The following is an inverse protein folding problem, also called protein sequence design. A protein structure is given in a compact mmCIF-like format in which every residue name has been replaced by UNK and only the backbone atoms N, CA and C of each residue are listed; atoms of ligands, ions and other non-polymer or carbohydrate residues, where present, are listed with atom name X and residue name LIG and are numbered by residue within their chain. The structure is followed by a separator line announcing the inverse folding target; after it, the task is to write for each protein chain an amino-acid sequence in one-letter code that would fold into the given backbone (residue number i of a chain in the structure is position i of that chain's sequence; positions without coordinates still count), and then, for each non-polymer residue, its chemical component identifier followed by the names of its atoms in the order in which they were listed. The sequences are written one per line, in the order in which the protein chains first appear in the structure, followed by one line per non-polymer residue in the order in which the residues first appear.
data_IF_173176974344
#
_entry.id   IF_173176974344
#
_cell.length_a   1.000
_cell.length_b   1.000
_cell.length_c   1.000
_cell.angle_alpha   90.00
_cell.angle_beta   90.00
_cell.angle_gamma   90.00
#
_symmetry.space_group_name_H-M   'P 1'
#
loop_
_entity.id
_entity.type
_entity.pdbx_description
1 polymer ?
#
# COMPACT_ATOMS: atom_id res chain seq x y z
N UNK A 1 6.51 -13.10 7.48
CA UNK A 1 6.61 -12.52 6.48
C UNK A 1 5.85 -12.40 5.37
N UNK A 2 4.90 -11.06 5.43
CA UNK A 2 4.12 -11.06 4.23
C UNK A 2 4.57 -11.49 2.97
N UNK A 3 3.93 -12.10 2.13
CA UNK A 3 3.49 -12.56 0.55
C UNK A 3 2.69 -11.71 -0.11
N UNK A 4 2.81 -10.58 -0.70
CA UNK A 4 1.69 -9.90 -1.45
C UNK A 4 2.02 -10.38 -2.98
N UNK A 5 0.68 -10.52 -4.15
CA UNK A 5 1.30 -10.48 -5.39
C UNK A 5 0.57 -9.24 -6.28
N UNK A 6 2.07 -8.29 -6.08
CA UNK A 6 2.32 -7.09 -6.35
C UNK A 6 1.57 -6.69 -7.79
N UNK A 7 1.77 -7.91 -9.01
CA UNK A 7 2.05 -7.67 -10.61
C UNK A 7 0.33 -7.60 -10.56
N UNK A 8 -0.59 -7.89 -10.12
CA UNK A 8 -1.72 -7.73 -10.73
C UNK A 8 -2.49 -6.36 -9.78
N UNK A 9 -1.86 -5.75 -8.74
CA UNK A 9 -1.72 -4.51 -7.99
C UNK A 9 -1.22 -3.70 -8.62
N UNK A 10 -0.25 -3.59 -9.22
CA UNK A 10 0.28 -2.15 -10.04
C UNK A 10 -0.32 -2.26 -11.43
N UNK A 11 -0.37 -3.58 -12.13
CA UNK A 11 -1.04 -3.58 -14.07
C UNK A 11 -2.49 -3.48 -13.84
N UNK A 12 -3.32 -3.91 -12.93
CA UNK A 12 -4.65 -3.99 -12.52
C UNK A 12 -5.41 -3.21 -11.73
N UNK A 13 -4.60 -2.87 -11.24
CA UNK A 13 -5.20 -1.45 -9.68
C UNK A 13 -5.90 -2.58 -8.86
N UNK A 14 -5.60 -4.03 -8.55
CA UNK A 14 -6.30 -4.90 -7.60
C UNK A 14 -5.63 -5.64 -6.68
N UNK A 15 -5.47 -5.54 -5.06
CA UNK A 15 -5.05 -6.51 -4.20
C UNK A 15 -6.22 -7.48 -4.07
N UNK A 16 -6.75 -7.88 -4.75
CA UNK A 16 -8.00 -8.94 -4.86
C UNK A 16 -8.34 -9.86 -3.34
N UNK A 17 -7.12 -10.20 -2.88
CA UNK A 17 -6.82 -10.93 -1.37
C UNK A 17 -7.46 -10.18 -0.28
N UNK A 18 -7.03 -8.18 -0.11
CA UNK A 18 -6.91 -7.55 0.57
C UNK A 18 -8.02 -6.47 0.66
N UNK A 19 -8.01 -6.01 -0.90
CA UNK A 19 -9.41 -5.30 -1.58
C UNK A 19 -10.59 -6.13 -1.23
N UNK A 20 -11.68 -5.66 -0.61
CA UNK A 20 -12.97 -6.56 -0.35
C UNK A 20 -13.38 -7.70 -0.01
N UNK A 21 -11.73 -7.97 1.10
CA UNK A 21 -12.10 -8.92 2.13
C UNK A 21 -12.92 -7.99 3.33
N UNK A 22 -13.73 -8.82 4.39
CA UNK A 22 -14.75 -8.45 5.45
C UNK A 22 -13.64 -8.13 6.17
N UNK A 23 -13.93 -7.12 7.67
CA UNK A 23 -13.84 -7.34 8.69
C UNK A 23 -13.80 -8.94 9.31
N UNK A 24 -14.22 -9.26 9.24
CA UNK A 24 -13.63 -11.16 9.86
C UNK A 24 -13.21 -11.61 8.73
N UNK A 25 -12.99 -11.65 7.90
CA UNK A 25 -11.91 -12.62 6.64
C UNK A 25 -10.31 -12.09 7.48
N UNK A 26 -10.34 -10.10 7.60
CA UNK A 26 -8.72 -9.31 7.87
C UNK A 26 -8.65 -9.84 9.63
N UNK A 27 -9.88 -10.28 10.21
CA UNK A 27 -9.14 -10.93 11.70
C UNK A 27 -9.13 -12.00 12.02
N UNK A 28 -9.12 -13.37 10.92
CA UNK A 28 -8.82 -14.58 10.66
C UNK A 28 -7.42 -14.21 10.40
N UNK A 29 -7.28 -13.12 9.51
CA UNK A 29 -5.78 -13.62 8.53
C UNK A 29 -4.94 -12.56 9.82
N UNK A 30 -5.06 -11.46 10.54
CA UNK A 30 -4.41 -10.92 11.34
C UNK A 30 -4.75 -10.68 12.47
N UNK A 31 -5.76 -11.71 13.10
CA UNK A 31 -6.10 -11.17 14.75
C UNK A 31 -6.61 -10.15 15.07
N UNK A 32 -6.25 -10.01 16.19
CA UNK A 32 -7.36 -8.49 16.95
C UNK A 32 -5.94 -7.43 16.40
N UNK A 33 -6.60 -6.07 15.71
CA UNK A 33 -6.38 -4.93 15.76
C UNK A 33 -5.39 -4.25 16.82
N UNK A 34 -4.39 -3.69 16.81
CA UNK A 34 -3.55 -2.85 17.64
C UNK A 34 -4.52 -2.06 18.07
N UNK A 35 -5.24 -1.04 17.22
CA UNK A 35 -6.16 0.25 17.44
C UNK A 35 -7.10 0.37 16.00
N UNK A 36 -8.22 0.83 16.28
CA UNK A 36 -9.39 1.25 15.30
C UNK A 36 -9.54 2.83 15.48
N UNK A 37 -9.29 3.51 14.71
CA UNK A 37 -9.41 4.98 14.04
C UNK A 37 -10.69 5.03 13.35
N UNK A 38 -12.04 6.12 13.73
CA UNK A 38 -13.18 5.76 13.14
C UNK A 38 -13.04 7.46 12.32
N UNK A 39 -13.00 7.46 11.31
CA UNK A 39 -13.12 8.36 10.29
C UNK A 39 -14.64 8.84 9.96
N UNK A 40 -15.20 9.91 10.56
CA UNK A 40 -16.87 10.23 10.62
C UNK A 40 -16.78 11.04 8.62
N UNK A 41 -15.87 11.69 8.57
CA UNK A 41 -15.75 12.31 7.32
C UNK A 41 -15.80 11.43 5.78
N UNK A 42 -15.62 10.14 5.89
CA UNK A 42 -15.50 9.14 4.95
C UNK A 42 -16.28 7.78 5.54
N UNK A 43 -16.67 7.78 5.86
CA UNK A 43 -17.87 6.91 6.46
C UNK A 43 -16.35 5.26 6.97
N UNK A 44 -15.38 5.72 7.10
CA UNK A 44 -14.40 4.82 7.03
C UNK A 44 -13.60 4.11 8.27
N UNK A 45 -13.75 3.32 8.74
CA UNK A 45 -12.75 2.39 9.71
C UNK A 45 -11.62 1.79 9.19
N UNK A 46 -10.55 2.74 10.33
CA UNK A 46 -9.37 1.91 10.09
C UNK A 46 -8.75 1.20 11.31
N UNK A 47 -8.26 -0.18 10.73
CA UNK A 47 -8.19 -1.40 11.45
C UNK A 47 -6.25 -1.01 11.73
N UNK A 48 -5.41 -0.59 12.46
CA UNK A 48 -4.16 -0.25 12.65
C UNK A 48 -3.83 -2.03 12.86
N UNK A 49 -3.21 -2.41 12.32
CA UNK A 49 -2.30 -3.75 13.11
C UNK A 49 -0.45 -3.00 12.82
N UNK A 50 0.28 -3.88 13.09
CA UNK A 50 1.55 -3.54 14.10
C UNK A 50 2.53 -2.81 12.72
N UNK A 51 2.36 -3.18 11.07
CA UNK A 51 2.87 -2.48 9.68
C UNK A 51 2.13 -2.76 8.62
N UNK A 52 0.56 -2.49 9.31
CA UNK A 52 -0.29 -2.42 7.92
C UNK A 52 -1.78 -2.19 8.42
N UNK A 53 -2.21 -0.95 7.97
CA UNK A 53 -3.42 0.12 8.21
C UNK A 53 -4.05 -0.63 6.75
N UNK A 54 -5.37 -1.06 7.49
CA UNK A 54 -6.81 -1.85 6.73
C UNK A 54 -8.09 -0.55 6.75
N UNK A 55 -8.50 -0.11 5.82
CA UNK A 55 -9.51 0.80 5.47
C UNK A 55 -10.95 0.02 5.44
N UNK A 56 -12.16 0.11 5.89
CA UNK A 56 -13.41 -0.27 5.64
C UNK A 56 -14.11 0.63 5.27
N UNK A 57 -15.10 0.38 4.75
CA UNK A 57 -16.88 1.20 4.22
C UNK A 57 -17.82 0.23 3.45
N UNK A 58 -18.73 -0.11 4.69
CA UNK A 58 -19.96 -0.98 4.97
C UNK A 58 -19.54 -2.27 5.28
N UNK A 59 -18.57 -2.51 5.94
CA UNK A 59 -17.53 -3.85 6.30
C UNK A 59 -16.69 -4.58 5.36
N UNK A 60 -16.62 -3.57 4.00
CA UNK A 60 -15.67 -4.43 2.99
C UNK A 60 -14.35 -3.42 3.08
N UNK A 61 -13.47 -4.20 2.85
CA UNK A 61 -11.85 -3.11 3.15
C UNK A 61 -11.93 -2.66 1.55
N UNK A 62 -11.55 -1.34 1.41
CA UNK A 62 -11.60 -0.27 0.71
C UNK A 62 -10.16 0.52 0.35
N UNK A 63 -8.91 -0.27 1.38
CA UNK A 63 -7.47 0.50 1.33
C UNK A 63 -6.95 -0.38 2.14
N UNK A 64 -5.59 -0.60 1.81
CA UNK A 64 -4.71 -1.32 2.91
C UNK A 64 -3.50 -0.30 2.90
N UNK A 65 -2.60 0.13 3.34
CA UNK A 65 -1.48 0.90 3.68
C UNK A 65 -0.51 -0.03 4.37
N UNK A 66 0.61 -0.69 4.12
CA UNK A 66 1.63 -0.81 4.18
C UNK A 66 2.84 -0.35 4.71
N UNK A 67 3.56 -0.34 6.10
CA UNK A 67 4.33 0.75 6.60
C UNK A 67 5.89 0.14 6.29
N UNK A 68 6.89 0.92 6.47
CA UNK A 68 8.21 0.52 6.23
C UNK A 68 9.01 1.22 6.75
N UNK A 69 8.73 2.96 6.98
CA UNK A 69 9.78 3.23 7.97
C UNK A 69 9.80 2.75 9.63
N UNK A 70 10.63 3.12 9.88
CA UNK A 70 10.93 3.05 11.79
C UNK A 70 10.31 2.02 12.05
N UNK A 71 10.10 0.70 10.88
CA UNK A 71 9.49 -0.50 11.53
C UNK A 71 10.61 -1.36 11.65
N UNK A 72 11.72 -1.12 10.13
CA UNK A 72 12.51 -2.79 9.37
C UNK A 72 11.63 -3.43 8.78
N UNK A 73 10.60 -3.56 8.35
CA UNK A 73 9.82 -4.46 8.28
C UNK A 73 10.23 -4.48 6.12
N UNK A 74 10.08 -5.51 5.93
CA UNK A 74 10.43 -6.46 4.63
C UNK A 74 9.39 -7.11 3.92
N UNK A 75 8.45 -6.73 2.57
CA UNK A 75 7.35 -7.10 2.59
C UNK A 75 7.93 -8.03 0.90
N UNK A 76 8.10 -9.25 0.74
CA UNK A 76 8.04 -9.97 -0.70
C UNK A 76 6.65 -9.37 -1.45
N UNK A 77 7.05 -9.07 -2.52
CA UNK A 77 6.25 -8.79 -3.35
C UNK A 77 6.43 -10.04 -4.99
N UNK A 78 5.31 -10.44 -5.01
CA UNK A 78 5.31 -11.98 -6.03
C UNK A 78 4.70 -10.95 -7.57
N UNK A 79 5.46 -11.69 -8.56
CA UNK A 79 5.30 -11.12 -10.02
C UNK A 79 5.41 -12.72 -10.84
N UNK A 80 4.88 -12.59 -11.85
CA UNK A 80 4.60 -13.57 -12.48
C UNK A 80 5.39 -14.53 -12.75
N UNK A 81 7.14 -13.66 -12.46
CA UNK A 81 7.96 -14.80 -12.94
C UNK A 81 9.35 -14.83 -11.83
N UNK A 82 9.20 -13.79 -10.99
CA UNK A 82 10.11 -13.35 -10.03
C UNK A 82 9.43 -12.89 -8.57
N UNK A 83 10.13 -12.87 -7.74
CA UNK A 83 9.95 -12.24 -6.53
C UNK A 83 10.17 -10.83 -6.05
N UNK A 84 10.03 -9.72 -5.54
CA UNK A 84 11.31 -9.36 -5.01
C UNK A 84 11.13 -8.42 -3.73
N UNK A 85 11.75 -8.20 -2.91
CA UNK A 85 12.04 -7.76 -1.84
C UNK A 85 12.07 -6.26 -1.84
N UNK A 86 11.22 -5.71 -0.43
CA UNK A 86 11.11 -4.40 -1.08
C UNK A 86 10.98 -4.37 0.62
N UNK A 87 12.06 -3.35 1.38
CA UNK A 87 12.20 -2.83 2.51
C UNK A 87 12.53 -1.42 2.94
N UNK A 88 12.56 -0.49 3.74
CA UNK A 88 12.53 0.79 3.87
C UNK A 88 13.92 1.79 3.31
N UNK A 89 14.77 0.88 2.64
CA UNK A 89 16.36 0.65 1.96
C UNK A 89 15.95 0.88 0.03
N UNK A 90 14.58 0.35 0.27
CA UNK A 90 14.47 -0.04 -1.58
C UNK A 90 14.51 1.64 -1.77
N UNK A 91 15.06 2.01 -2.80
CA UNK A 91 15.41 3.43 -3.70
C UNK A 91 14.93 3.98 -4.62
N UNK A 92 14.75 5.47 -3.84
CA UNK A 92 13.66 5.55 -5.31
C UNK A 92 14.00 4.98 -6.71
N UNK A 93 15.06 4.95 -6.96
CA UNK A 93 15.69 4.31 -8.34
C UNK A 93 15.55 3.33 -8.91
N UNK A 94 15.64 2.16 -7.62
CA UNK A 94 15.46 0.98 -7.80
C UNK A 94 13.46 0.69 -7.99
N UNK A 95 12.82 1.54 -7.43
CA UNK A 95 11.47 1.26 -7.43
C UNK A 95 11.23 1.84 -9.33
N UNK A 96 11.50 2.95 -9.46
CA UNK A 96 11.59 3.23 -11.12
C UNK A 96 12.27 2.31 -11.87
N UNK A 97 12.74 1.58 -11.96
CA UNK A 97 13.25 0.62 -12.49
C UNK A 97 12.34 -0.61 -12.52
N UNK A 98 12.47 -1.12 -10.94
CA UNK A 98 10.93 -2.13 -11.29
C UNK A 98 9.99 -1.70 -12.15
N UNK A 99 9.04 -0.52 -11.82
CA UNK A 99 8.19 -0.08 -12.51
C UNK A 99 8.36 -0.45 -14.02
N UNK A 100 9.53 0.39 -14.67
CA UNK A 100 9.84 0.10 -16.18
C UNK A 100 10.16 -1.30 -16.49
N UNK A 101 10.47 -2.12 -15.75
CA UNK A 101 10.91 -3.27 -15.64
C UNK A 101 9.27 -3.94 -16.29
N UNK A 102 8.27 -4.03 -15.36
CA UNK A 102 6.94 -4.57 -14.94
C UNK A 102 6.07 -3.14 -16.11
N UNK A 103 7.05 -2.80 -17.41
CA UNK A 103 5.92 -2.02 -17.72
C UNK A 103 4.66 -1.49 -17.49
N UNK A 104 4.44 -0.93 -16.57
CA UNK A 104 3.82 -0.16 -15.55
C UNK A 104 3.34 1.19 -15.83
N UNK A 105 2.55 1.79 -16.17
CA UNK A 105 2.58 3.75 -16.05
C UNK A 105 2.30 3.93 -14.92
N UNK A 106 3.26 5.18 -14.61
CA UNK A 106 3.37 5.58 -13.42
C UNK A 106 3.65 7.54 -13.53
N UNK A 107 3.51 7.97 -12.47
CA UNK A 107 3.58 9.76 -12.80
C UNK A 107 3.84 9.85 -10.89
N UNK A 108 4.85 10.65 -10.70
CA UNK A 108 5.26 11.49 -9.93
C UNK A 108 3.91 12.44 -9.41
N UNK A 109 3.88 12.34 -8.49
CA UNK A 109 2.77 13.73 -7.53
C UNK A 109 3.05 14.51 -6.57
N UNK A 110 3.73 15.70 -6.64
CA UNK A 110 4.30 16.67 -5.92
C UNK A 110 3.44 16.99 -4.73
N UNK A 111 2.19 17.15 -4.27
CA UNK A 111 1.47 18.11 -3.72
C UNK A 111 0.37 17.33 -2.65
N UNK A 112 0.24 16.28 -2.96
CA UNK A 112 -1.08 15.51 -2.40
C UNK A 112 -0.32 15.33 -0.87
N UNK A 113 0.70 15.35 -0.18
CA UNK A 113 0.85 14.63 1.05
C UNK A 113 1.96 15.74 1.66
N UNK A 114 2.28 17.07 1.17
CA UNK A 114 3.12 17.81 1.99
C UNK A 114 4.44 18.01 1.02
N UNK A 115 5.32 18.88 1.49
CA UNK A 115 6.63 19.32 0.41
C UNK A 115 7.66 18.14 0.88
N UNK A 116 7.61 17.39 2.05
CA UNK A 116 8.38 16.61 2.72
C UNK A 116 8.29 15.01 2.04
N UNK A 117 7.49 15.25 1.11
CA UNK A 117 7.34 13.51 0.62
C UNK A 117 7.46 13.78 -0.94
N UNK A 118 7.98 12.42 -1.54
CA UNK A 118 8.09 12.15 -3.13
C UNK A 118 7.34 11.02 -3.18
N UNK A 119 6.54 11.32 -4.10
CA UNK A 119 4.95 10.02 -4.04
C UNK A 119 4.90 9.60 -5.46
N UNK A 120 5.39 8.57 -6.12
CA UNK A 120 5.05 8.01 -7.00
C UNK A 120 3.65 7.19 -7.53
N UNK A 121 2.85 7.96 -8.26
CA UNK A 121 0.77 6.96 -8.46
C UNK A 121 1.48 6.10 -9.25
N UNK A 122 0.44 5.41 -9.38
CA UNK A 122 0.41 3.94 -9.72
C UNK A 122 -0.88 3.58 -10.12
N UNK A 123 -1.24 4.15 -11.61
CA UNK A 123 -3.09 4.14 -11.99
C UNK A 123 -3.33 5.22 -10.79
N UNK A 124 -5.11 5.09 -10.54
CA UNK A 124 -5.64 6.10 -9.66
C UNK A 124 -5.74 5.51 -8.08
N UNK A 125 -5.03 4.41 -7.97
CA UNK A 125 -5.22 3.13 -6.87
C UNK A 125 -4.18 2.83 -6.30
N UNK A 126 -2.69 3.12 -6.45
CA UNK A 126 -1.59 2.60 -5.83
C UNK A 126 -0.58 3.78 -5.48
N UNK A 127 -0.22 4.21 -4.51
CA UNK A 127 0.40 5.42 -3.73
C UNK A 127 1.72 4.68 -3.31
N UNK A 128 3.07 5.09 -3.37
CA UNK A 128 4.05 5.21 -3.18
C UNK A 128 4.62 6.09 -2.73
N UNK A 129 5.28 6.40 -1.24
CA UNK A 129 5.61 7.49 -0.72
C UNK A 129 7.21 7.13 -0.13
N UNK A 130 7.68 8.35 -0.54
CA UNK A 130 9.09 8.28 0.26
C UNK A 130 9.25 9.64 1.07
N UNK A 131 9.86 9.50 2.01
CA UNK A 131 10.30 10.71 2.75
C UNK A 131 11.80 11.27 2.33
N UNK A 132 11.29 12.73 2.00
CA UNK A 132 12.44 13.09 1.38
C UNK A 132 13.77 13.89 2.23
N UNK A 133 13.78 13.26 3.58
CA UNK A 133 14.09 13.92 4.82
C UNK A 133 15.35 12.57 4.67
N UNK A 134 14.86 11.80 4.51
CA UNK A 134 15.83 10.27 4.64
C UNK A 134 15.80 9.72 3.48
N UNK A 135 15.42 9.99 2.63
CA UNK A 135 15.40 8.96 1.28
C UNK A 135 14.63 7.52 1.55
N UNK A 136 13.93 7.32 2.44
CA UNK A 136 13.11 6.15 3.01
C UNK A 136 12.22 5.54 2.70
N UNK A 137 12.15 4.52 1.62
CA UNK A 137 10.50 4.22 1.91
C UNK A 137 9.76 4.15 2.76
N UNK A 138 8.58 5.25 2.65
CA UNK A 138 7.65 5.10 4.32
C UNK A 138 6.57 4.50 4.07
N UNK A 139 5.72 4.62 3.22
CA UNK A 139 4.47 3.91 3.28
C UNK A 139 3.94 3.37 1.36
N UNK A 140 3.54 2.33 1.35
CA UNK A 140 3.02 2.04 -0.48
C UNK A 140 1.06 1.59 0.02
N UNK A 141 0.47 2.28 0.12
CA UNK A 141 -1.06 2.47 0.20
C UNK A 141 -1.53 1.98 -1.64
N UNK A 142 -2.52 1.25 -1.26
CA UNK A 142 -3.56 0.53 -2.27
C UNK A 142 -5.08 0.96 -1.56
N UNK A 143 -5.69 1.22 -3.10
CA UNK A 143 -7.01 1.45 -2.76
C UNK A 143 -7.63 0.90 -3.69
N UNK A 144 -9.06 0.83 -3.46
CA UNK A 144 -10.22 0.31 -4.66
C UNK A 144 -10.29 1.40 -5.55
N UNK A 145 -10.38 1.46 -6.61
CA UNK A 145 -11.28 2.87 -7.40
C UNK A 145 -12.60 2.54 -7.02
N UNK A 146 -13.00 3.86 -5.88
CA UNK A 146 -14.39 3.79 -6.01
C UNK A 146 -14.68 4.36 -7.36
N UNK A 147 -15.81 3.36 -7.33
CA UNK A 147 -17.05 3.62 -8.15
C UNK A 147 -17.99 4.45 -7.67
N UNK A 148 -17.70 5.75 -7.80
CA UNK A 148 -19.09 6.13 -7.03
C UNK A 148 -20.29 6.90 -8.14
#
# INVERSE_FOLDING_TARGET
MLQIPIFEVLTKGTLNDFLNISILGISNLYGKPEDIEVCDSSKSIFYHYKDVRISFIEDISNEVVLYFYNRKNEYVFDFENESVRISDNYLINQMLSLLNKLNTEWKVVKDEFGPDYFSIKIHDCVNIMYDLESGKLDRISISSKKVV
#
